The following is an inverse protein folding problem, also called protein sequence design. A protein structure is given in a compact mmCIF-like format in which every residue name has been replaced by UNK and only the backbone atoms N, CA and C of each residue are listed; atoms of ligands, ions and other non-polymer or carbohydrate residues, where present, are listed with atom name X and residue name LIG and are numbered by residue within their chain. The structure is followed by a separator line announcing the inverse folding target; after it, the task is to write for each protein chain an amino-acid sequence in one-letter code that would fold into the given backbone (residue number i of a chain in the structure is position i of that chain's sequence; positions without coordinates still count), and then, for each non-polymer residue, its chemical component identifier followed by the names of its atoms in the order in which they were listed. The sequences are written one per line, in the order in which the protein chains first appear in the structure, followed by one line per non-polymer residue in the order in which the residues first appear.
data_IF_010114724777
#
_entry.id   IF_010114724777
#
_cell.length_a   1.000
_cell.length_b   1.000
_cell.length_c   1.000
_cell.angle_alpha   90.00
_cell.angle_beta   90.00
_cell.angle_gamma   90.00
#
_symmetry.space_group_name_H-M   'P 1'
#
loop_
_entity.id
_entity.type
_entity.pdbx_description
1 polymer ?
#
# COMPACT_ATOMS: atom_id res chain seq x y z
N UNK A 1 -4.17 -19.62 -9.71
CA UNK A 1 -3.26 -18.87 -10.38
C UNK A 1 -2.83 -17.78 -9.39
N UNK A 2 -1.62 -17.42 -9.15
CA UNK A 2 -0.98 -16.77 -8.92
C UNK A 2 -1.06 -15.02 -9.51
N UNK A 3 -1.49 -13.89 -9.28
CA UNK A 3 -1.83 -12.80 -9.57
C UNK A 3 -0.27 -12.42 -9.65
N UNK A 4 -0.18 -11.28 -10.61
CA UNK A 4 1.89 -11.89 -10.76
C UNK A 4 2.22 -10.34 -9.51
N UNK A 5 3.00 -10.71 -8.61
CA UNK A 5 3.71 -9.16 -7.83
C UNK A 5 4.56 -8.51 -8.62
N UNK A 6 4.10 -7.75 -9.58
CA UNK A 6 5.30 -7.01 -10.21
C UNK A 6 6.20 -6.18 -9.26
N UNK A 7 7.21 -6.81 -9.74
CA UNK A 7 8.37 -5.86 -8.53
C UNK A 7 8.71 -4.65 -8.99
N UNK A 8 8.09 -3.62 -7.64
CA UNK A 8 7.92 -2.33 -7.63
C UNK A 8 9.50 -2.13 -8.12
N UNK A 9 9.86 -0.81 -8.50
CA UNK A 9 10.89 0.08 -8.58
C UNK A 9 11.33 0.51 -6.47
N UNK A 10 12.09 0.33 -6.58
CA UNK A 10 12.82 0.61 -5.26
C UNK A 10 12.45 1.86 -4.95
N UNK A 11 12.22 2.88 -5.49
CA UNK A 11 11.46 4.22 -5.52
C UNK A 11 10.39 4.04 -5.34
N UNK A 12 9.36 3.75 -6.17
CA UNK A 12 8.13 3.71 -5.87
C UNK A 12 7.26 2.62 -4.59
N UNK A 13 8.30 1.71 -4.55
CA UNK A 13 8.12 1.06 -2.93
C UNK A 13 8.52 2.28 -1.74
N UNK A 14 9.21 2.86 -1.74
CA UNK A 14 9.31 3.79 -0.76
C UNK A 14 8.74 5.35 -0.43
N UNK A 15 7.97 5.40 -2.19
CA UNK A 15 7.13 6.59 -2.16
C UNK A 15 5.73 6.20 -1.22
N UNK A 16 5.01 4.44 -1.82
CA UNK A 16 4.15 4.15 -1.36
C UNK A 16 4.16 3.87 -0.19
N UNK A 17 5.40 3.15 0.73
CA UNK A 17 5.38 3.18 2.38
C UNK A 17 5.04 4.31 3.23
N UNK A 18 5.78 5.43 2.48
CA UNK A 18 5.35 7.13 3.35
C UNK A 18 4.28 7.43 3.08
N UNK A 19 3.28 7.34 1.50
CA UNK A 19 1.81 7.32 1.62
C UNK A 19 0.89 6.60 2.88
N UNK A 20 1.35 5.40 3.29
CA UNK A 20 0.84 4.23 4.24
C UNK A 20 0.94 4.76 5.32
N UNK A 21 2.03 5.47 5.79
CA UNK A 21 2.18 6.03 7.04
C UNK A 21 1.47 7.15 7.15
N UNK A 22 1.34 8.15 6.67
CA UNK A 22 0.84 8.96 6.67
C UNK A 22 -0.71 8.98 6.38
N UNK A 23 -1.28 7.95 5.90
CA UNK A 23 -2.90 7.68 5.96
C UNK A 23 -2.90 7.11 7.51
N UNK A 24 -2.06 5.81 7.68
CA UNK A 24 -2.51 4.84 8.74
C UNK A 24 -1.94 5.78 10.27
N UNK A 25 -0.81 6.52 10.17
CA UNK A 25 -0.35 6.97 11.04
C UNK A 25 0.09 6.21 12.12
N UNK A 26 0.67 5.64 11.79
CA UNK A 26 1.61 4.13 12.02
C UNK A 26 2.59 4.29 11.61
N UNK A 27 3.96 4.50 12.86
CA UNK A 27 5.29 4.62 12.73
C UNK A 27 5.26 3.28 11.88
N UNK A 28 6.88 3.30 11.35
CA UNK A 28 7.34 2.01 10.67
C UNK A 28 7.63 0.95 11.50
N UNK A 29 8.18 0.97 12.69
CA UNK A 29 8.10 -0.31 13.51
C UNK A 29 7.29 -1.31 13.80
N UNK A 30 6.16 -0.85 13.35
CA UNK A 30 4.75 -2.02 13.30
C UNK A 30 4.31 -2.52 12.17
N UNK A 31 4.67 -1.90 11.19
CA UNK A 31 4.47 -2.82 10.09
C UNK A 31 5.62 -3.64 9.58
N UNK A 32 4.40 -5.06 9.47
CA UNK A 32 5.48 -6.32 9.46
C UNK A 32 5.13 -6.66 8.11
N UNK A 33 4.32 -6.54 7.21
CA UNK A 33 4.02 -6.41 6.09
C UNK A 33 2.99 -6.17 5.27
N UNK A 34 3.24 -5.81 3.89
CA UNK A 34 2.27 -4.94 2.86
C UNK A 34 1.78 -5.20 1.52
N UNK A 35 0.81 -6.35 1.69
CA UNK A 35 -0.29 -6.66 0.68
C UNK A 35 -0.57 -5.61 -0.41
N UNK A 36 -0.31 -5.77 -1.88
CA UNK A 36 -0.67 -4.61 -2.79
C UNK A 36 -1.49 -5.43 -3.85
N UNK A 37 -2.77 -5.06 -4.39
CA UNK A 37 -3.50 -6.08 -4.87
C UNK A 37 -4.09 -4.55 -5.96
N UNK A 38 -3.66 -4.73 -7.10
CA UNK A 38 -3.87 -4.06 -8.47
C UNK A 38 -5.76 -4.66 -8.84
N UNK A 39 -6.59 -3.75 -8.66
CA UNK A 39 -8.01 -4.17 -8.80
C UNK A 39 -8.23 -3.83 -10.59
N UNK A 40 -7.18 -2.81 -11.31
CA UNK A 40 -7.45 -1.90 -12.52
C UNK A 40 -7.51 -0.39 -12.53
N UNK A 41 -6.88 0.15 -13.74
CA UNK A 41 -6.95 1.58 -14.03
C UNK A 41 -6.22 2.37 -12.74
N UNK A 42 -5.48 2.06 -12.51
CA UNK A 42 -4.72 2.33 -11.69
C UNK A 42 -5.46 2.76 -9.96
N UNK A 43 -6.19 1.48 -9.41
CA UNK A 43 -6.69 1.40 -8.13
C UNK A 43 -6.35 0.52 -7.43
N UNK A 44 -5.88 0.29 -6.78
CA UNK A 44 -5.31 -0.37 -5.46
C UNK A 44 -6.19 -0.76 -4.42
N UNK A 45 -5.92 -1.98 -3.83
CA UNK A 45 -6.52 -2.47 -3.00
C UNK A 45 -5.20 -3.04 -1.82
N UNK A 46 -4.96 -2.54 -0.89
CA UNK A 46 -4.13 -2.30 0.17
C UNK A 46 -3.96 -3.10 1.36
N UNK A 47 -3.65 -4.24 1.82
CA UNK A 47 -3.32 -4.38 3.19
C UNK A 47 -2.28 -4.27 3.78
N UNK A 48 -2.39 -3.70 4.94
CA UNK A 48 -1.30 -3.37 6.00
C UNK A 48 -1.19 -3.97 6.85
N UNK A 49 -0.26 -5.37 7.28
CA UNK A 49 -0.23 -5.89 8.29
C UNK A 49 0.27 -5.22 9.50
N UNK A 50 -0.11 -4.91 10.91
CA UNK A 50 0.68 -5.20 11.74
C UNK A 50 0.41 -5.92 12.84
N UNK A 51 1.66 -5.67 13.77
CA UNK A 51 1.49 -7.01 14.98
C UNK A 51 0.12 -6.74 15.83
N UNK A 52 -0.61 -6.02 16.22
CA UNK A 52 -2.09 -5.84 16.42
C UNK A 52 -3.32 -6.08 15.88
N UNK A 53 -3.21 -5.77 14.41
CA UNK A 53 -4.11 -5.61 13.33
C UNK A 53 -3.92 -5.46 12.15
N UNK A 54 -4.80 -5.96 10.82
CA UNK A 54 -4.66 -5.82 9.96
C UNK A 54 -5.60 -4.43 9.59
N UNK A 55 -4.92 -3.88 8.59
CA UNK A 55 -5.80 -1.89 8.26
C UNK A 55 -5.50 -2.79 6.64
N UNK A 56 -7.19 -2.58 6.19
CA UNK A 56 -7.39 -2.15 4.73
C UNK A 56 -7.44 -0.96 4.26
N UNK A 57 -6.67 -0.45 3.13
CA UNK A 57 -6.46 0.57 2.70
C UNK A 57 -7.63 0.49 1.08
N UNK A 58 -8.02 1.38 0.35
CA UNK A 58 -8.49 1.57 -0.84
C UNK A 58 -7.52 3.11 -1.37
N UNK A 59 -7.09 2.78 -2.32
CA UNK A 59 -6.58 4.20 -3.19
C UNK A 59 -6.48 3.50 -5.14
N UNK A 60 -5.44 4.55 -5.09
CA UNK A 60 -5.61 5.24 -6.20
C UNK A 60 -4.45 5.45 -6.63
N UNK A 61 -3.44 5.10 -7.71
CA UNK A 61 -2.13 4.99 -7.85
C UNK A 61 -2.10 5.81 -9.76
N UNK A 62 -1.41 6.57 -9.68
CA UNK A 62 -1.10 7.53 -10.81
C UNK A 62 -0.32 7.62 -11.00
N UNK A 63 1.02 8.00 -11.91
CA UNK A 63 2.56 8.62 -12.05
C UNK A 63 2.89 9.68 -11.27
N UNK A 64 1.60 10.45 -11.23
CA UNK A 64 2.39 11.72 -10.12
C UNK A 64 1.78 12.36 -8.95
N UNK A 65 0.74 11.08 -8.45
CA UNK A 65 0.17 10.99 -7.34
C UNK A 65 -0.58 9.90 -6.90
N UNK A 66 -0.23 9.59 -5.75
CA UNK A 66 -1.14 8.19 -5.07
C UNK A 66 -2.13 8.65 -4.05
N UNK A 67 -3.40 8.45 -4.10
CA UNK A 67 -4.09 8.33 -3.06
C UNK A 67 -4.58 7.52 -2.35
N UNK A 68 -4.68 6.83 -0.54
CA UNK A 68 -5.02 6.26 -0.32
C UNK A 68 -5.94 6.56 0.96
N UNK A 69 -7.23 5.82 1.10
CA UNK A 69 -8.27 5.97 2.21
C UNK A 69 -8.30 4.95 2.63
N UNK A 70 -8.38 4.96 4.06
CA UNK A 70 -8.87 3.91 4.87
C UNK A 70 -10.17 3.11 4.63
N UNK A 71 -10.21 2.07 4.40
CA UNK A 71 -11.54 0.91 4.00
C UNK A 71 -12.48 0.81 4.82
#
# INVERSE_FOLDING_TARGET
MLAGIRKYNRQMRSDLLKEVIAVIGVEEPWITDVEVRHTGKGFINMTVFTEHKDIELVGFIHPDEIMLLPA
#
